data_IF_989638043287
#
_entry.id   IF_989638043287
#
_cell.length_a   1.000
_cell.length_b   1.000
_cell.length_c   1.000
_cell.angle_alpha   90.00
_cell.angle_beta   90.00
_cell.angle_gamma   90.00
#
_symmetry.space_group_name_H-M   'P 1'
#
loop_
_entity.id
_entity.type
_entity.pdbx_description
1 polymer ?
#
# COMPACT_ATOMS: atom_id res chain seq x y z
N UNK A 1 -22.30 17.07 -2.13
CA UNK A 1 -20.97 16.02 -2.47
C UNK A 1 -21.14 15.16 -1.52
N UNK A 2 -21.51 13.74 -1.82
CA UNK A 2 -22.01 12.67 -1.21
C UNK A 2 -20.18 11.85 -0.97
N UNK A 3 -20.30 11.40 0.06
CA UNK A 3 -19.01 10.87 0.26
C UNK A 3 -19.30 9.62 -0.02
N UNK A 4 -19.49 8.85 -0.97
CA UNK A 4 -20.28 7.47 -1.61
C UNK A 4 -18.94 6.89 -2.33
N UNK A 5 -17.62 6.85 -1.83
CA UNK A 5 -16.65 6.01 -2.23
C UNK A 5 -15.61 5.23 -1.53
N UNK A 6 -15.58 4.47 -2.08
CA UNK A 6 -14.32 3.20 -1.63
C UNK A 6 -14.19 2.59 -0.54
N UNK A 7 -15.41 2.44 0.74
CA UNK A 7 -15.33 1.40 1.76
C UNK A 7 -15.82 -0.03 1.26
N UNK A 8 -14.87 -0.99 0.88
CA UNK A 8 -15.26 -2.35 0.69
C UNK A 8 -14.29 -3.05 1.83
N UNK A 9 -14.74 -3.66 2.82
CA UNK A 9 -14.06 -4.29 3.61
C UNK A 9 -13.21 -5.37 2.91
N UNK A 10 -12.15 -5.29 2.64
CA UNK A 10 -11.12 -6.43 2.24
C UNK A 10 -10.99 -6.48 0.47
N UNK A 11 -11.04 -5.32 0.12
CA UNK A 11 -10.70 -5.44 -1.40
C UNK A 11 -9.00 -5.36 -1.70
N UNK A 12 -8.22 -6.26 -2.05
CA UNK A 12 -7.36 -6.14 -2.51
C UNK A 12 -7.30 -5.46 -3.87
N UNK A 13 -7.18 -4.25 -3.85
CA UNK A 13 -7.01 -3.26 -4.80
C UNK A 13 -5.49 -3.73 -5.83
N UNK A 14 -5.54 -4.40 -6.76
CA UNK A 14 -4.07 -4.30 -7.87
C UNK A 14 -3.69 -2.63 -7.84
N UNK A 15 -2.68 -2.85 -7.52
CA UNK A 15 -1.79 -1.45 -8.32
C UNK A 15 -1.95 -0.85 -7.04
N UNK A 16 -0.62 0.31 -7.52
CA UNK A 16 -0.02 1.74 -6.98
C UNK A 16 1.24 2.40 -7.61
N UNK A 17 1.80 1.22 -7.69
CA UNK A 17 3.36 0.93 -8.08
C UNK A 17 3.20 0.59 -9.46
N UNK A 18 4.04 1.50 -10.27
CA UNK A 18 4.27 1.22 -11.77
C UNK A 18 5.23 0.30 -12.54
N UNK A 19 5.95 -0.76 -11.21
CA UNK A 19 7.15 -0.62 -11.57
C UNK A 19 7.13 -2.30 -11.34
N UNK A 20 6.14 -2.99 -10.81
CA UNK A 20 5.92 -4.22 -10.24
C UNK A 20 4.35 -4.47 -9.85
N UNK A 21 4.07 -5.78 -9.73
CA UNK A 21 2.54 -5.68 -9.66
C UNK A 21 2.03 -6.06 -8.12
N UNK A 22 2.02 -4.58 -7.31
CA UNK A 22 2.00 -4.26 -6.53
C UNK A 22 0.87 -4.69 -5.79
N UNK A 23 0.40 -5.10 -4.32
CA UNK A 23 -0.99 -5.06 -3.74
C UNK A 23 -1.49 -4.60 -2.68
N UNK A 24 -2.32 -3.97 -2.61
CA UNK A 24 -2.39 -3.28 -1.46
C UNK A 24 -4.06 -3.70 -0.38
N UNK A 25 -3.83 -3.56 0.81
CA UNK A 25 -5.03 -4.36 1.30
C UNK A 25 -5.26 -3.37 2.84
N UNK A 26 -6.62 -2.86 2.82
CA UNK A 26 -6.93 -1.94 3.88
C UNK A 26 -7.31 -3.00 4.76
N UNK A 27 -7.21 -3.15 6.12
CA UNK A 27 -7.66 -3.55 7.05
C UNK A 27 -7.48 -2.71 8.19
N UNK A 28 -8.84 -3.42 9.41
CA UNK A 28 -8.67 -2.61 10.64
C UNK A 28 -7.82 -3.31 11.49
N UNK A 29 -7.14 -2.50 12.52
CA UNK A 29 -6.08 -2.67 13.16
C UNK A 29 -6.62 -2.50 14.88
N UNK A 30 -7.52 -1.51 15.26
CA UNK A 30 -7.96 -1.19 16.05
C UNK A 30 -9.32 -0.56 15.96
N UNK A 31 -10.64 -0.59 16.83
CA UNK A 31 -11.59 -0.25 16.77
C UNK A 31 -11.55 1.40 15.68
N UNK A 32 -11.90 1.96 14.89
CA UNK A 32 -11.76 2.73 14.39
C UNK A 32 -10.33 3.77 13.46
N UNK A 33 -9.36 2.39 13.81
CA UNK A 33 -7.68 2.22 13.18
C UNK A 33 -8.06 1.50 12.10
N UNK A 34 -7.40 2.53 11.12
CA UNK A 34 -7.17 1.74 9.78
C UNK A 34 -5.63 1.71 9.12
N UNK A 35 -5.43 0.41 8.73
CA UNK A 35 -3.86 0.35 8.10
C UNK A 35 -4.15 -0.07 6.80
N UNK A 36 -3.64 0.39 6.09
CA UNK A 36 -3.33 0.02 4.46
C UNK A 36 -1.78 -0.19 4.66
N UNK A 37 -1.92 -1.67 4.08
CA UNK A 37 -1.09 -2.62 3.94
C UNK A 37 -0.49 -2.84 1.78
N UNK A 38 0.92 -2.37 2.12
CA UNK A 38 1.30 -2.08 0.67
C UNK A 38 2.70 -3.45 0.33
N UNK A 39 1.95 -4.60 -0.47
CA UNK A 39 2.77 -5.30 -0.46
C UNK A 39 3.48 -5.47 -2.11
N UNK A 40 4.94 -5.19 -1.96
CA UNK A 40 5.96 -5.03 -3.57
C UNK A 40 6.54 -6.19 -3.88
N UNK A 41 6.80 -6.70 -4.69
CA UNK A 41 7.59 -7.62 -5.57
C UNK A 41 9.05 -7.27 -4.67
N UNK A 42 9.92 -8.30 -3.84
CA UNK A 42 11.35 -8.02 -3.47
C UNK A 42 12.25 -7.34 -4.66
N UNK A 43 11.19 -7.37 -5.69
CA UNK A 43 12.74 -6.80 -6.85
C UNK A 43 12.26 -5.74 -7.31
N UNK A 44 11.11 -5.13 -7.25
CA UNK A 44 10.21 -3.76 -7.40
C UNK A 44 11.89 -2.60 -7.36
N UNK A 45 12.15 -2.00 -8.54
CA UNK A 45 12.64 -0.67 -8.47
C UNK A 45 12.46 0.65 -7.57
N UNK A 46 11.55 0.76 -7.85
CA UNK A 46 10.93 1.67 -6.83
C UNK A 46 10.47 1.19 -5.08
N UNK A 47 10.08 0.12 -4.68
CA UNK A 47 10.23 -0.12 -3.69
C UNK A 47 11.34 -0.14 -2.63
N UNK A 48 12.81 -0.51 -3.48
CA UNK A 48 13.90 -0.50 -3.25
C UNK A 48 14.67 0.61 -2.84
N UNK A 49 14.48 1.39 -3.66
CA UNK A 49 14.18 3.46 -3.81
C UNK A 49 14.12 3.53 -2.60
N UNK A 50 12.62 3.21 -2.07
CA UNK A 50 11.45 3.53 -0.72
C UNK A 50 12.71 3.22 0.72
N UNK A 51 12.78 2.04 0.24
CA UNK A 51 13.62 1.50 1.71
C UNK A 51 14.93 2.22 1.61
N UNK A 52 15.66 1.97 0.70
CA UNK A 52 16.74 3.17 0.77
C UNK A 52 16.84 4.14 1.43
N UNK A 53 15.98 4.82 0.71
CA UNK A 53 15.52 6.25 1.48
C UNK A 53 15.41 6.18 2.86
N UNK A 54 14.50 5.57 3.27
CA UNK A 54 14.15 5.29 4.78
C UNK A 54 14.77 4.79 5.83
N UNK A 55 15.86 3.64 5.26
CA UNK A 55 16.81 3.19 6.08
C UNK A 55 18.33 4.05 6.12
N UNK A 56 18.10 5.27 5.52
CA UNK A 56 19.05 6.47 5.79
C UNK A 56 20.45 6.12 5.23
N UNK A 57 20.39 4.89 4.29
CA UNK A 57 22.24 5.23 3.77
C UNK A 57 21.74 6.41 2.69
N UNK A 58 22.00 7.78 2.88
CA UNK A 58 22.60 8.43 1.59
C UNK A 58 23.99 8.18 0.68
#
# INVERSE_FOLDING_TARGET
MSGEAFYKPHVRVMGGCGDCNAVQEMREAEPGVWVLEVRHDPTCPTYRRIVARRNGVA
#
